data_IF_477288057398
#
_entry.id   IF_477288057398
#
_cell.length_a   1.000
_cell.length_b   1.000
_cell.length_c   1.000
_cell.angle_alpha   90.00
_cell.angle_beta   90.00
_cell.angle_gamma   90.00
#
_symmetry.space_group_name_H-M   'P 1'
#
loop_
_entity.id
_entity.type
_entity.pdbx_description
1 polymer ?
#
# COMPACT_ATOMS: atom_id res chain seq x y z
N UNK A 1 24.32 2.31 -1.98
CA UNK A 1 23.28 1.11 -1.63
C UNK A 1 23.33 -0.38 -2.68
N UNK A 2 22.84 -1.40 -2.58
CA UNK A 2 22.85 -2.70 -3.39
C UNK A 2 22.53 -2.06 -4.78
N UNK A 3 22.49 -2.56 -5.71
CA UNK A 3 21.77 -2.14 -7.02
C UNK A 3 20.32 -3.03 -7.03
N UNK A 4 20.08 -3.98 -6.36
CA UNK A 4 19.13 -4.90 -6.05
C UNK A 4 18.22 -3.59 -5.46
N UNK A 5 18.43 -2.84 -4.19
CA UNK A 5 17.64 -2.06 -3.71
C UNK A 5 17.14 -0.76 -4.69
N UNK A 6 18.03 -0.24 -5.35
CA UNK A 6 18.25 0.66 -6.22
C UNK A 6 16.70 0.85 -7.39
N UNK A 7 17.05 -0.52 -8.10
CA UNK A 7 15.88 -1.10 -9.33
C UNK A 7 14.77 -1.67 -8.69
N UNK A 8 14.46 -1.94 -7.35
CA UNK A 8 13.38 -2.35 -6.58
C UNK A 8 12.39 -1.01 -6.34
N UNK A 9 13.29 0.03 -5.66
CA UNK A 9 13.13 1.36 -5.10
C UNK A 9 12.08 2.21 -6.58
N UNK A 10 12.96 2.21 -7.76
CA UNK A 10 12.73 2.72 -8.65
C UNK A 10 10.95 2.09 -9.56
N UNK A 11 11.16 0.57 -9.79
CA UNK A 11 9.87 -0.42 -10.16
C UNK A 11 9.21 0.29 -9.11
N UNK A 12 9.06 -0.10 -7.86
CA UNK A 12 8.14 -0.64 -7.03
C UNK A 12 7.43 1.41 -6.98
N UNK A 13 8.29 2.41 -6.69
CA UNK A 13 7.76 4.16 -7.01
C UNK A 13 6.81 3.62 -7.93
N UNK A 14 7.39 3.61 -9.26
CA UNK A 14 6.52 3.84 -10.66
C UNK A 14 5.44 2.64 -10.42
N UNK A 15 5.45 1.61 -10.29
CA UNK A 15 4.04 0.60 -10.23
C UNK A 15 3.38 0.55 -9.26
N UNK A 16 3.74 1.25 -7.93
CA UNK A 16 2.64 1.69 -7.22
C UNK A 16 2.05 3.12 -6.92
N UNK A 17 2.39 4.18 -8.49
CA UNK A 17 2.10 5.33 -8.58
C UNK A 17 1.32 5.12 -9.57
N UNK A 18 1.03 4.39 -10.56
CA UNK A 18 0.89 3.29 -12.25
C UNK A 18 -0.78 2.83 -11.37
N UNK A 19 -0.56 1.87 -9.77
CA UNK A 19 -1.78 1.69 -9.60
C UNK A 19 -2.92 2.03 -8.76
N UNK A 20 -2.00 3.30 -8.23
CA UNK A 20 -2.82 4.06 -7.46
C UNK A 20 -3.80 4.85 -8.36
N UNK A 21 -2.83 5.50 -9.10
CA UNK A 21 -3.67 6.36 -10.40
C UNK A 21 -4.70 5.59 -10.76
N UNK A 22 -4.48 4.44 -11.23
CA UNK A 22 -5.31 2.90 -11.94
C UNK A 22 -6.72 3.34 -11.04
N UNK A 23 -6.58 2.93 -9.67
CA UNK A 23 -7.64 2.44 -8.77
C UNK A 23 -8.62 3.98 -8.49
N UNK A 24 -8.11 4.85 -8.20
CA UNK A 24 -8.69 6.46 -8.53
C UNK A 24 -9.79 6.42 -9.69
N UNK A 25 -9.36 6.76 -10.91
CA UNK A 25 -9.44 6.91 -12.03
C UNK A 25 -10.53 5.49 -12.35
N UNK A 26 -10.70 4.45 -11.56
CA UNK A 26 -11.75 3.38 -11.54
C UNK A 26 -12.97 3.69 -10.44
N UNK A 27 -12.84 4.03 -9.67
CA UNK A 27 -13.55 4.69 -8.64
C UNK A 27 -14.28 5.96 -8.35
N UNK A 28 -14.42 6.91 -9.09
CA UNK A 28 -14.45 8.14 -9.62
C UNK A 28 -15.46 8.17 -10.58
N UNK A 29 -16.27 7.54 -10.72
CA UNK A 29 -17.45 7.88 -11.65
C UNK A 29 -17.54 8.73 -12.17
N UNK A 30 -17.54 10.11 -12.06
CA UNK A 30 -17.29 11.71 -12.41
C UNK A 30 -16.24 11.89 -13.83
N UNK A 31 -15.24 11.08 -13.60
CA UNK A 31 -13.95 11.29 -14.79
C UNK A 31 -14.52 10.19 -16.14
N UNK A 32 -15.52 9.38 -16.14
CA UNK A 32 -15.78 8.69 -17.50
C UNK A 32 -14.94 7.80 -17.70
N UNK A 33 -13.64 7.29 -16.89
CA UNK A 33 -12.37 6.92 -17.12
C UNK A 33 -11.98 5.74 -16.63
N UNK A 34 -13.18 4.42 -16.46
CA UNK A 34 -12.81 3.16 -15.98
C UNK A 34 -12.49 2.69 -16.64
N UNK A 35 -12.79 2.74 -17.56
CA UNK A 35 -12.04 1.44 -18.84
C UNK A 35 -10.56 1.82 -18.78
N UNK A 36 -10.23 3.22 -19.19
CA UNK A 36 -8.91 3.13 -18.91
C UNK A 36 -7.88 3.26 -17.65
N UNK A 37 -8.55 3.75 -16.46
CA UNK A 37 -8.34 3.06 -15.07
C UNK A 37 -7.75 1.84 -14.95
N UNK A 38 -9.02 0.79 -15.42
CA UNK A 38 -8.78 -0.69 -15.34
C UNK A 38 -7.41 -0.86 -16.05
N UNK A 39 -7.42 -0.67 -16.74
CA UNK A 39 -6.14 -1.18 -18.10
C UNK A 39 -5.13 -0.10 -17.30
N UNK A 40 -4.57 0.81 -16.85
CA UNK A 40 -3.69 1.91 -16.06
C UNK A 40 -3.80 0.47 -14.77
N UNK A 41 -4.37 0.23 -13.70
CA UNK A 41 -4.78 -0.54 -12.79
C UNK A 41 -3.66 -1.84 -12.88
N UNK A 42 -4.26 -2.31 -13.99
CA UNK A 42 -3.77 -3.70 -14.56
C UNK A 42 -1.79 -3.52 -14.51
N UNK A 43 -1.67 -2.62 -15.75
CA UNK A 43 -0.49 -2.45 -16.08
C UNK A 43 0.40 -2.30 -14.62
N UNK A 44 -0.08 -1.08 -13.68
CA UNK A 44 0.28 -1.18 -12.35
C UNK A 44 0.64 -2.18 -11.48
N UNK A 45 -0.38 -3.24 -11.47
CA UNK A 45 -0.13 -4.53 -10.56
C UNK A 45 0.69 -5.16 -11.50
N UNK A 46 0.59 -5.57 -12.69
CA UNK A 46 2.30 -6.06 -13.41
C UNK A 46 3.14 -6.22 -13.42
N UNK A 47 3.21 -4.19 -13.59
CA UNK A 47 4.65 -4.00 -12.80
C UNK A 47 5.20 -4.01 -11.57
N UNK A 48 4.22 -4.25 -10.29
CA UNK A 48 4.86 -4.24 -9.13
C UNK A 48 5.06 -6.13 -8.93
N UNK A 49 4.18 -6.76 -9.64
CA UNK A 49 4.97 -8.16 -9.96
C UNK A 49 5.61 -8.56 -10.49
N UNK A 50 6.26 -7.87 -11.49
CA UNK A 50 7.47 -7.85 -12.15
C UNK A 50 8.79 -7.55 -11.17
N UNK A 51 8.63 -6.20 -10.24
CA UNK A 51 9.70 -5.51 -9.68
C UNK A 51 9.91 -6.35 -8.27
N UNK A 52 8.67 -6.81 -7.92
CA UNK A 52 8.98 -8.87 -6.88
C UNK A 52 9.97 -9.53 -7.58
N UNK A 53 9.43 -10.20 -8.85
CA UNK A 53 10.08 -11.02 -9.37
C UNK A 53 11.64 -10.64 -10.14
N UNK A 54 11.78 -9.55 -9.99
CA UNK A 54 13.28 -9.29 -10.29
C UNK A 54 14.24 -8.73 -9.25
N UNK A 55 13.75 -8.33 -8.31
CA UNK A 55 14.10 -8.16 -6.86
C UNK A 55 14.58 -9.44 -6.35
N UNK A 56 13.78 -10.70 -6.50
CA UNK A 56 13.74 -11.93 -5.97
C UNK A 56 15.13 -12.62 -6.48
N UNK A 57 15.53 -12.50 -8.06
CA UNK A 57 16.32 -13.24 -8.75
C UNK A 57 17.31 -12.18 -8.61
N UNK A 58 17.83 -11.05 -8.52
CA UNK A 58 18.85 -10.14 -8.06
C UNK A 58 19.29 -10.28 -6.65
N UNK A 59 18.65 -10.70 -5.77
CA UNK A 59 18.97 -11.12 -4.35
C UNK A 59 19.07 -12.67 -3.73
N UNK A 60 18.93 -13.61 -5.04
CA UNK A 60 19.24 -14.94 -5.41
C UNK A 60 18.42 -15.72 -3.90
N UNK A 61 17.66 -14.90 -3.19
CA UNK A 61 17.06 -15.00 -1.94
C UNK A 61 15.88 -17.19 -2.16
N UNK A 62 16.02 -17.41 -1.61
CA UNK A 62 15.14 -18.68 -1.33
C UNK A 62 13.67 -18.15 -1.48
N UNK A 63 12.88 -19.08 -1.54
CA UNK A 63 11.17 -18.79 -2.04
C UNK A 63 10.99 -18.30 -0.49
N UNK A 64 9.16 -17.58 -0.40
CA UNK A 64 8.98 -16.46 0.37
C UNK A 64 8.54 -17.45 1.44
N UNK A 65 8.96 -17.21 2.94
CA UNK A 65 9.58 -17.91 3.88
C UNK A 65 8.08 -17.30 4.77
N UNK A 66 7.38 -17.55 4.41
CA UNK A 66 5.63 -16.91 4.88
C UNK A 66 5.65 -16.81 6.39
N UNK A 67 6.41 -16.22 6.89
CA UNK A 67 6.51 -16.52 8.92
C UNK A 67 4.71 -15.61 8.91
N UNK A 68 4.65 -16.15 9.96
CA UNK A 68 3.46 -15.33 10.52
C UNK A 68 2.87 -14.63 11.12
N UNK A 69 4.27 -13.90 11.82
CA UNK A 69 5.07 -12.60 11.61
C UNK A 69 4.83 -11.55 10.59
N UNK A 70 5.51 -12.42 9.57
CA UNK A 70 5.59 -11.03 8.29
C UNK A 70 3.80 -10.82 7.69
N UNK A 71 3.05 -12.44 7.85
CA UNK A 71 1.81 -11.98 7.76
C UNK A 71 1.25 -10.99 8.68
N UNK A 72 1.09 -11.30 9.89
CA UNK A 72 1.02 -10.55 10.88
C UNK A 72 0.83 -8.67 10.69
N UNK A 73 2.40 -8.51 10.37
CA UNK A 73 2.88 -6.80 9.94
C UNK A 73 2.30 -7.00 8.77
N UNK A 74 1.80 -7.09 7.91
CA UNK A 74 0.78 -6.86 6.72
C UNK A 74 -0.29 -6.66 6.65
N UNK A 75 -0.85 -7.53 7.53
CA UNK A 75 -2.47 -7.46 7.80
C UNK A 75 -2.64 -6.14 9.33
N UNK A 76 -1.79 -5.63 10.03
CA UNK A 76 -1.80 -4.91 11.03
C UNK A 76 -1.13 -2.90 9.81
N UNK A 77 -1.06 -3.40 9.03
CA UNK A 77 -0.53 -2.35 7.89
C UNK A 77 -1.45 -1.87 6.93
N UNK A 78 -2.17 -3.12 6.59
CA UNK A 78 -3.50 -2.88 5.53
C UNK A 78 -4.82 -1.92 6.58
N UNK A 79 -4.67 -3.01 7.53
CA UNK A 79 -6.12 -2.45 8.68
C UNK A 79 -5.79 -1.28 9.34
N UNK A 80 -4.17 -0.82 9.30
CA UNK A 80 -3.95 0.71 10.08
C UNK A 80 -4.30 1.92 8.37
N UNK A 81 -3.57 1.80 7.73
CA UNK A 81 -3.81 2.38 6.14
C UNK A 81 -5.09 2.46 5.61
N UNK A 82 -6.21 1.61 6.23
CA UNK A 82 -7.51 1.77 5.51
C UNK A 82 -7.88 2.38 6.47
N UNK A 83 -7.88 2.25 7.79
CA UNK A 83 -8.45 3.11 8.77
C UNK A 83 -8.20 4.67 8.99
N UNK A 84 -6.95 5.43 8.06
CA UNK A 84 -6.78 6.40 8.36
C UNK A 84 -7.27 6.48 6.88
N UNK A 85 -7.37 6.03 5.83
CA UNK A 85 -7.85 6.26 4.68
C UNK A 85 -9.50 6.81 5.25
N UNK A 86 -10.25 5.60 5.59
CA UNK A 86 -11.44 5.79 6.26
C UNK A 86 -11.91 7.03 7.27
N UNK A 87 -10.35 7.61 7.95
CA UNK A 87 -11.19 8.60 8.74
C UNK A 87 -10.55 9.79 8.06
N UNK A 88 -10.24 10.20 6.80
CA UNK A 88 -9.82 10.79 5.90
C UNK A 88 -11.39 11.23 4.92
N UNK A 89 -11.84 10.20 4.60
CA UNK A 89 -13.21 10.06 3.88
C UNK A 89 -14.35 10.43 4.63
N UNK A 90 -14.18 10.10 6.50
CA UNK A 90 -15.68 10.82 7.00
C UNK A 90 -15.55 11.92 7.40
N UNK A 91 -14.24 12.75 7.10
CA UNK A 91 -14.33 13.97 7.59
C UNK A 91 -14.50 15.26 6.01
N UNK A 92 -13.86 14.93 4.84
CA UNK A 92 -14.28 15.24 3.88
C UNK A 92 -15.32 15.01 3.06
N UNK A 93 -15.69 13.76 3.25
CA UNK A 93 -17.55 13.36 2.17
C UNK A 93 -18.51 13.78 3.00
N UNK A 94 -18.42 13.20 4.30
CA UNK A 94 -19.84 12.99 5.34
C UNK A 94 -19.76 13.52 6.44
N UNK A 95 -19.00 14.92 6.34
CA UNK A 95 -18.85 15.98 7.19
C UNK A 95 -18.89 15.72 8.53
N UNK A 96 -18.46 14.60 9.03
CA UNK A 96 -18.73 13.54 10.53
C UNK A 96 -17.14 14.30 11.10
N UNK A 97 -16.93 15.13 11.16
CA UNK A 97 -15.56 15.57 12.07
C UNK A 97 -15.17 14.77 12.59
N UNK A 98 -15.23 14.62 14.25
CA UNK A 98 -15.23 14.06 15.23
C UNK A 98 -15.30 12.52 15.22
N UNK A 99 -16.01 11.67 14.35
CA UNK A 99 -15.82 10.14 14.43
C UNK A 99 -14.64 10.15 13.32
N UNK A 100 -14.74 11.00 12.88
CA UNK A 100 -13.31 10.84 11.03
C UNK A 100 -11.81 11.13 11.91
N UNK A 101 -11.96 12.24 12.61
CA UNK A 101 -10.63 12.38 13.42
C UNK A 101 -10.18 11.65 14.22
N UNK A 102 -11.16 10.59 15.49
CA UNK A 102 -11.12 9.63 16.47
C UNK A 102 -10.29 8.50 15.67
N UNK A 103 -11.44 7.76 13.98
CA UNK A 103 -10.67 7.07 13.45
C UNK A 103 -9.53 7.10 12.87
N UNK A 104 -9.03 8.32 12.60
CA UNK A 104 -7.77 8.47 12.06
C UNK A 104 -6.72 8.53 12.90
N UNK A 105 -6.50 9.29 13.78
CA UNK A 105 -5.94 9.05 15.17
C UNK A 105 -5.63 7.41 14.95
N UNK A 106 -6.73 6.24 15.61
CA UNK A 106 -6.79 4.95 16.10
C UNK A 106 -5.66 4.28 14.51
N UNK A 107 -6.26 4.96 13.08
CA UNK A 107 -5.24 4.59 12.19
C UNK A 107 -3.81 4.87 11.72
N UNK A 108 -3.84 5.68 12.08
CA UNK A 108 -2.02 6.22 12.65
C UNK A 108 -1.42 5.34 13.96
N UNK A 109 -2.45 4.85 15.30
CA UNK A 109 -1.38 4.64 16.30
C UNK A 109 -1.46 2.97 15.64
N UNK A 110 -2.42 2.53 15.07
CA UNK A 110 -2.25 1.00 14.56
C UNK A 110 -1.05 0.98 13.71
N UNK A 111 -0.92 1.92 12.32
CA UNK A 111 0.69 2.55 12.07
C UNK A 111 1.35 2.40 12.71
N UNK A 112 2.07 2.95 13.96
CA UNK A 112 2.70 3.08 14.56
C UNK A 112 3.18 2.06 15.02
N UNK A 113 2.42 0.90 15.83
CA UNK A 113 2.20 -0.20 16.35
C UNK A 113 3.20 -1.49 15.14
N UNK A 114 3.33 -0.54 14.20
CA UNK A 114 4.03 -1.46 13.20
C UNK A 114 5.30 -1.87 13.41
N UNK A 115 5.75 -0.83 13.72
CA UNK A 115 7.18 -0.35 14.09
C UNK A 115 7.80 -1.37 15.21
N UNK A 116 7.12 -1.63 16.50
CA UNK A 116 7.43 -2.21 17.33
C UNK A 116 7.36 -4.08 17.25
N UNK A 117 5.97 -4.01 16.58
CA UNK A 117 6.12 -5.22 15.65
C UNK A 117 7.21 -5.71 14.97
N UNK A 118 7.62 -5.02 14.10
CA UNK A 118 8.52 -5.80 12.84
C UNK A 118 9.75 -5.44 13.31
N UNK A 119 10.60 -4.36 14.02
CA UNK A 119 11.90 -4.43 14.98
C UNK A 119 12.07 -4.55 16.35
N UNK A 120 11.05 -5.40 16.67
CA UNK A 120 10.90 -5.58 18.26
C UNK A 120 10.91 -3.96 18.68
N UNK A 121 10.73 -3.77 20.07
CA UNK A 121 10.81 -2.71 20.81
C UNK A 121 12.32 -2.96 21.61
N UNK A 122 13.21 -2.04 21.43
CA UNK A 122 14.82 -1.98 21.97
C UNK A 122 14.72 -0.88 22.81
#
# INVERSE_FOLDING_TARGET
MKKSNFVAMILGTIGGILFALGMCMTLIPEWNASRPGVVMGVVGAVVLLAMVLVWRKMENKAPIKVSGKTIGAVLIGIIGALGLGVGMCMTMVWSNMVPGIVIGLAGIVVLLCLIPFVKGLK
#
